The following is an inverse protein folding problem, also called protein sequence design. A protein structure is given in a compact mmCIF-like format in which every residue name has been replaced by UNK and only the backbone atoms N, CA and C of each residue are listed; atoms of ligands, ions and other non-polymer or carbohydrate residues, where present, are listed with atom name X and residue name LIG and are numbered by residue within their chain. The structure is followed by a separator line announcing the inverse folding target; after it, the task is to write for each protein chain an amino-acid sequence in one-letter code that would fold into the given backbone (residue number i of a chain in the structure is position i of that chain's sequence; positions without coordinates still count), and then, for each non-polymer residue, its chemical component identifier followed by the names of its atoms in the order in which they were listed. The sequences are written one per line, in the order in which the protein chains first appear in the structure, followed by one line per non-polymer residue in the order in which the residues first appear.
data_IF_784864522529
#
_entry.id   IF_784864522529
#
_cell.length_a   1.000
_cell.length_b   1.000
_cell.length_c   1.000
_cell.angle_alpha   90.00
_cell.angle_beta   90.00
_cell.angle_gamma   90.00
#
_symmetry.space_group_name_H-M   'P 1'
#
loop_
_entity.id
_entity.type
_entity.pdbx_description
1 polymer ?
#
# COMPACT_ATOMS: atom_id res chain seq x y z
N UNK A 1 -13.11 -2.36 32.64
CA UNK A 1 -13.78 -3.07 31.18
C UNK A 1 -14.43 -1.75 30.58
N UNK A 2 -15.15 -1.18 31.16
CA UNK A 2 -15.60 0.64 30.49
C UNK A 2 -14.27 1.16 29.82
N UNK A 3 -13.29 1.64 30.91
CA UNK A 3 -11.89 2.18 30.52
C UNK A 3 -11.30 1.57 29.53
N UNK A 4 -11.27 0.44 29.12
CA UNK A 4 -10.48 -0.43 28.85
C UNK A 4 -11.44 -0.28 27.08
N UNK A 5 -13.02 -0.75 27.34
CA UNK A 5 -13.14 0.07 25.89
C UNK A 5 -13.14 1.01 25.59
N UNK A 6 -13.36 2.61 26.24
CA UNK A 6 -13.06 3.68 25.40
C UNK A 6 -11.81 4.03 25.33
N UNK A 7 -11.06 3.32 25.64
CA UNK A 7 -8.99 3.37 25.11
C UNK A 7 -9.42 2.31 23.94
N UNK A 8 -9.72 1.49 23.45
CA UNK A 8 -9.59 0.50 22.57
C UNK A 8 -10.31 1.13 21.49
N UNK A 9 -11.14 1.97 21.19
CA UNK A 9 -12.00 2.95 20.60
C UNK A 9 -11.55 4.13 20.03
N UNK A 10 -10.86 4.40 21.04
CA UNK A 10 -9.76 5.63 20.79
C UNK A 10 -8.84 5.59 19.95
N UNK A 11 -8.03 4.63 20.44
CA UNK A 11 -6.93 3.76 19.78
C UNK A 11 -7.40 3.22 18.37
N UNK A 12 -8.37 2.51 17.83
CA UNK A 12 -9.06 2.87 16.21
C UNK A 12 -9.13 3.85 15.75
N UNK A 13 -9.85 4.83 16.31
CA UNK A 13 -10.06 6.44 15.53
C UNK A 13 -9.27 7.11 15.20
N UNK A 14 -7.77 6.97 15.91
CA UNK A 14 -6.74 7.43 15.65
C UNK A 14 -5.99 6.51 14.77
N UNK A 15 -5.86 5.32 14.45
CA UNK A 15 -5.49 4.87 13.78
C UNK A 15 -6.48 5.19 12.30
N UNK A 16 -7.90 4.88 12.15
CA UNK A 16 -8.34 5.06 11.36
C UNK A 16 -7.95 7.06 10.57
N UNK A 17 -7.57 7.55 11.24
CA UNK A 17 -7.37 9.19 11.00
C UNK A 17 -5.85 9.32 10.29
N UNK A 18 -5.07 8.41 11.01
CA UNK A 18 -3.72 8.52 10.44
C UNK A 18 -3.29 7.38 9.13
N UNK A 19 -4.17 6.37 9.14
CA UNK A 19 -4.43 6.21 7.72
C UNK A 19 -5.08 7.10 6.61
N UNK A 20 -5.88 7.33 7.06
CA UNK A 20 -6.90 8.13 5.98
C UNK A 20 -6.43 9.61 5.76
N UNK A 21 -5.51 10.02 6.57
CA UNK A 21 -4.71 11.43 6.42
C UNK A 21 -4.85 12.15 4.79
N UNK A 22 -4.55 11.63 4.08
CA UNK A 22 -4.44 11.87 2.75
C UNK A 22 -6.00 12.18 2.09
N UNK A 23 -7.03 11.02 2.29
CA UNK A 23 -8.28 11.30 1.76
C UNK A 23 -8.92 12.89 2.79
N UNK A 24 -8.34 12.60 4.09
CA UNK A 24 -9.29 13.41 4.81
C UNK A 24 -8.80 15.04 4.42
N UNK A 25 -7.40 15.43 4.26
CA UNK A 25 -6.60 17.01 4.54
C UNK A 25 -6.39 17.27 3.12
N UNK A 26 -6.58 16.45 2.27
CA UNK A 26 -6.23 16.83 0.71
C UNK A 26 -7.31 16.89 -0.25
N UNK A 27 -7.75 17.71 -0.77
CA UNK A 27 -8.95 18.05 -1.92
C UNK A 27 -8.79 16.71 -3.05
N UNK A 28 -9.15 16.42 -3.02
CA UNK A 28 -9.30 15.17 -4.18
C UNK A 28 -8.47 13.86 -3.93
N UNK A 29 -7.84 14.18 -2.42
CA UNK A 29 -7.25 12.60 -2.04
C UNK A 29 -7.93 11.42 -1.71
N UNK A 30 -6.89 10.45 -2.40
CA UNK A 30 -7.67 8.80 -2.22
C UNK A 30 -5.90 8.09 -1.59
N UNK A 31 -6.80 6.51 -1.04
CA UNK A 31 -5.63 5.90 -0.58
C UNK A 31 -5.22 5.56 -2.08
N UNK A 32 -3.97 5.70 -1.47
CA UNK A 32 -2.68 5.03 -2.55
C UNK A 32 -3.14 4.00 -3.49
N UNK A 33 -2.59 2.88 -4.50
CA UNK A 33 -2.75 1.70 -4.81
C UNK A 33 -2.21 0.99 -4.03
N UNK A 34 -2.48 -0.20 -3.75
CA UNK A 34 -2.04 -0.89 -3.47
C UNK A 34 -1.20 -2.27 -4.03
N UNK A 35 -1.24 -2.27 -5.45
CA UNK A 35 -0.76 -2.56 -6.49
C UNK A 35 0.78 -2.08 -6.96
N UNK A 36 1.61 -3.16 -7.10
CA UNK A 36 3.02 -2.97 -7.23
C UNK A 36 3.27 -2.40 -8.15
N UNK A 37 2.31 -2.53 -9.53
CA UNK A 37 2.63 -1.66 -10.58
C UNK A 37 2.09 -0.08 -10.60
N UNK A 38 1.30 0.44 -9.84
CA UNK A 38 1.04 1.50 -10.02
C UNK A 38 1.77 2.45 -8.78
N UNK A 39 2.86 1.92 -8.00
CA UNK A 39 3.92 2.12 -7.17
C UNK A 39 5.49 2.90 -8.37
N UNK A 40 4.78 4.44 -8.65
CA UNK A 40 5.86 4.88 -9.19
C UNK A 40 7.22 4.55 -8.86
N UNK A 41 7.59 4.99 -7.47
CA UNK A 41 9.16 4.41 -6.95
C UNK A 41 9.71 3.00 -7.69
N UNK A 42 8.71 1.42 -7.52
CA UNK A 42 8.72 0.96 -7.95
C UNK A 42 9.33 0.11 -8.86
N UNK A 43 8.35 0.82 -10.06
CA UNK A 43 8.23 1.34 -11.35
C UNK A 43 9.48 1.81 -12.14
N UNK A 44 10.26 2.93 -11.56
CA UNK A 44 11.37 3.38 -11.38
C UNK A 44 12.66 2.69 -11.63
N UNK A 45 12.31 1.55 -10.50
CA UNK A 45 13.38 0.31 -10.08
C UNK A 45 13.07 -0.60 -11.11
N UNK A 46 12.30 -1.09 -11.88
CA UNK A 46 12.15 -1.98 -12.51
C UNK A 46 11.20 -2.86 -12.23
N UNK A 47 10.77 -2.82 -11.06
CA UNK A 47 10.32 -3.82 -9.89
C UNK A 47 8.63 -3.67 -10.32
N UNK A 48 8.32 -4.64 -10.85
CA UNK A 48 6.95 -5.03 -11.01
C UNK A 48 6.13 -6.44 -10.87
N UNK A 49 5.05 -6.54 -11.47
CA UNK A 49 4.58 -7.74 -11.38
C UNK A 49 5.06 -9.01 -11.14
N UNK A 50 5.58 -9.78 -9.96
CA UNK A 50 6.36 -11.00 -9.98
C UNK A 50 6.33 -12.06 -11.58
N UNK A 51 4.89 -12.15 -11.83
CA UNK A 51 4.31 -13.07 -12.88
C UNK A 51 4.91 -12.54 -14.15
N UNK A 52 4.82 -11.20 -14.28
CA UNK A 52 5.37 -10.76 -15.72
C UNK A 52 6.94 -10.48 -15.43
N UNK A 53 7.68 -10.51 -14.27
CA UNK A 53 9.24 -10.46 -13.96
C UNK A 53 9.59 -11.96 -14.11
N UNK A 54 9.20 -13.02 -13.59
CA UNK A 54 9.06 -14.60 -13.99
C UNK A 54 9.19 -14.91 -15.72
N UNK A 55 8.17 -14.46 -16.39
CA UNK A 55 8.13 -14.89 -17.64
C UNK A 55 8.89 -13.54 -18.20
N UNK A 56 9.58 -12.48 -18.16
CA UNK A 56 10.66 -12.02 -18.66
C UNK A 56 12.05 -12.96 -18.49
N UNK A 57 11.89 -12.90 -17.41
CA UNK A 57 13.29 -13.47 -16.54
C UNK A 57 13.77 -15.08 -17.85
N UNK A 58 12.62 -15.89 -18.18
CA UNK A 58 12.39 -17.45 -18.50
C UNK A 58 12.52 -16.65 -20.12
N UNK A 59 12.51 -15.58 -20.59
CA UNK A 59 12.46 -15.52 -22.03
C UNK A 59 13.79 -14.73 -22.02
N UNK A 60 14.76 -14.28 -21.07
CA UNK A 60 15.94 -13.86 -20.77
C UNK A 60 17.05 -15.05 -20.72
N UNK A 61 16.54 -16.36 -20.62
CA UNK A 61 16.63 -17.58 -20.19
C UNK A 61 17.76 -16.93 -18.69
N UNK A 62 17.07 -16.38 -17.62
CA UNK A 62 17.78 -16.31 -16.33
C UNK A 62 16.60 -16.56 -15.01
N UNK A 63 15.65 -16.93 -15.66
CA UNK A 63 15.02 -18.29 -14.69
C UNK A 63 15.87 -18.89 -14.13
N UNK A 64 15.68 -19.42 -12.84
CA UNK A 64 16.86 -20.06 -12.25
C UNK A 64 16.15 -21.81 -12.20
#
# INVERSE_FOLDING_TARGET
MFVTLLLTLLIIAIAMLLLGVRVLFKKGGEFQSQHISDNAYLKEKGIHCVIDQDKEARVRNKAY
#
